data_IF_652065867683
#
_entry.id   IF_652065867683
#
_cell.length_a   1.000
_cell.length_b   1.000
_cell.length_c   1.000
_cell.angle_alpha   90.00
_cell.angle_beta   90.00
_cell.angle_gamma   90.00
#
_symmetry.space_group_name_H-M   'P 1'
#
loop_
_entity.id
_entity.type
_entity.pdbx_description
1 polymer ?
#
# COMPACT_ATOMS: atom_id res chain seq x y z
N UNK A 1 -2.29 26.01 12.10
CA UNK A 1 -1.49 25.06 11.94
C UNK A 1 -1.90 23.63 11.46
N UNK A 2 -2.25 24.25 10.00
CA UNK A 2 -3.10 23.08 9.32
C UNK A 2 -2.42 22.82 8.20
N UNK A 3 -1.23 23.05 8.00
CA UNK A 3 -0.60 22.85 6.65
C UNK A 3 0.33 21.42 6.38
N UNK A 4 0.43 21.21 7.62
CA UNK A 4 1.80 19.88 7.60
C UNK A 4 0.47 18.83 7.10
N UNK A 5 -0.68 18.64 8.16
CA UNK A 5 -1.17 17.26 8.32
C UNK A 5 -1.63 16.53 7.11
N UNK A 6 -2.49 17.58 5.87
CA UNK A 6 -2.53 17.25 4.60
C UNK A 6 -1.77 17.20 3.83
N UNK A 7 -0.25 17.37 4.08
CA UNK A 7 0.85 17.32 3.39
C UNK A 7 1.54 15.69 3.58
N UNK A 8 0.97 15.01 4.54
CA UNK A 8 1.07 13.91 4.62
C UNK A 8 -0.36 12.87 4.65
N UNK A 9 -1.22 12.58 4.26
CA UNK A 9 -2.18 12.43 3.84
C UNK A 9 -2.34 12.25 2.38
N UNK A 10 -2.15 13.33 1.72
CA UNK A 10 -1.81 13.59 0.22
C UNK A 10 -0.69 12.55 -0.52
N UNK A 11 -0.04 12.58 0.53
CA UNK A 11 1.52 11.59 0.20
C UNK A 11 1.60 10.07 0.19
N UNK A 12 0.34 10.04 1.36
CA UNK A 12 -0.40 8.62 1.53
C UNK A 12 -1.11 8.30 0.43
N UNK A 13 -1.76 8.79 -0.06
CA UNK A 13 -2.85 8.64 -1.02
C UNK A 13 -1.93 8.59 -2.43
N UNK A 14 -0.99 9.33 -3.00
CA UNK A 14 -0.09 9.23 -4.18
C UNK A 14 0.71 7.92 -4.14
N UNK A 15 1.11 7.73 -3.14
CA UNK A 15 2.27 6.50 -2.80
C UNK A 15 1.34 5.47 -3.15
N UNK A 16 0.12 4.72 -2.09
CA UNK A 16 -0.87 4.26 -2.32
C UNK A 16 -1.39 3.66 -3.82
N UNK A 17 -1.59 5.13 -4.64
CA UNK A 17 -1.94 5.01 -6.19
C UNK A 17 -0.95 4.90 -6.81
N UNK A 18 0.30 4.90 -6.70
CA UNK A 18 1.15 4.26 -7.61
C UNK A 18 1.97 3.54 -7.45
N UNK A 19 1.84 2.90 -6.16
CA UNK A 19 2.06 1.45 -5.74
C UNK A 19 1.19 0.49 -6.33
N UNK A 20 0.43 0.66 -5.96
CA UNK A 20 -0.52 -0.23 -6.53
C UNK A 20 -0.98 -0.36 -7.44
N UNK A 21 -0.69 0.72 -8.46
CA UNK A 21 -1.12 0.74 -10.15
C UNK A 21 0.51 0.12 -10.83
N UNK A 22 1.50 0.05 -9.99
CA UNK A 22 2.82 -0.63 -9.85
C UNK A 22 2.42 -2.29 -9.75
N UNK A 23 2.11 -2.31 -8.74
CA UNK A 23 1.64 -3.64 -8.84
C UNK A 23 0.66 -4.32 -9.36
N UNK A 24 -0.53 -3.84 -10.42
CA UNK A 24 -0.95 -4.09 -11.19
C UNK A 24 -0.05 -4.68 -12.31
N UNK A 25 0.57 -3.77 -12.89
CA UNK A 25 1.27 -3.61 -14.33
C UNK A 25 2.71 -4.23 -13.97
N UNK A 26 3.77 -4.59 -13.29
CA UNK A 26 4.75 -4.94 -13.31
C UNK A 26 4.65 -6.25 -13.70
N UNK A 27 4.26 -7.20 -12.99
CA UNK A 27 3.78 -8.70 -13.16
C UNK A 27 3.68 -8.79 -14.71
N UNK A 28 2.86 -8.29 -15.18
CA UNK A 28 2.57 -8.83 -16.46
C UNK A 28 3.40 -7.90 -17.24
N UNK A 29 3.91 -6.69 -17.26
CA UNK A 29 5.17 -6.26 -18.45
C UNK A 29 6.62 -7.22 -18.42
N UNK A 30 6.41 -7.57 -16.60
CA UNK A 30 7.96 -8.41 -16.74
C UNK A 30 7.91 -9.49 -16.81
N UNK A 31 6.40 -9.99 -17.13
CA UNK A 31 5.89 -11.71 -17.34
C UNK A 31 6.15 -12.62 -16.43
N UNK A 32 6.65 -11.98 -15.04
CA UNK A 32 6.40 -12.56 -13.78
C UNK A 32 5.57 -14.16 -13.23
N UNK A 33 4.43 -14.18 -14.73
CA UNK A 33 3.76 -15.62 -14.45
C UNK A 33 2.10 -15.49 -13.47
N UNK A 34 1.06 -16.23 -14.15
CA UNK A 34 -0.04 -15.51 -13.54
C UNK A 34 -0.14 -15.68 -12.23
N UNK A 35 0.67 -16.27 -11.29
CA UNK A 35 0.30 -16.09 -9.55
C UNK A 35 0.82 -15.19 -9.34
N UNK A 36 1.98 -14.18 -9.93
CA UNK A 36 2.12 -12.94 -9.55
C UNK A 36 1.06 -12.05 -10.23
N UNK A 37 0.80 -12.07 -11.09
CA UNK A 37 -0.25 -10.97 -11.76
C UNK A 37 -1.43 -11.27 -11.06
N UNK A 38 -2.59 -12.39 -10.38
CA UNK A 38 -3.41 -12.10 -9.73
C UNK A 38 -2.91 -11.53 -8.64
N UNK A 39 -1.87 -12.16 -7.96
CA UNK A 39 -1.51 -11.54 -6.61
C UNK A 39 -1.16 -9.90 -6.23
N UNK A 40 -0.62 -9.36 -7.47
CA UNK A 40 -0.48 -7.69 -7.65
C UNK A 40 -1.54 -7.54 -8.65
N UNK A 41 -2.81 -7.73 -8.94
CA UNK A 41 -4.30 -7.20 -9.39
C UNK A 41 -4.80 -6.82 -8.16
N UNK A 42 -4.91 -8.23 -7.26
CA UNK A 42 -5.24 -8.14 -6.04
C UNK A 42 -5.11 -7.29 -4.90
N UNK A 43 -3.45 -7.13 -4.41
CA UNK A 43 -2.84 -6.14 -3.59
C UNK A 43 -2.77 -4.62 -3.99
N UNK A 44 -2.80 -4.75 -5.39
CA UNK A 44 -2.74 -3.68 -6.19
C UNK A 44 -3.94 -2.34 -6.26
N UNK A 45 -5.21 -3.47 -6.16
CA UNK A 45 -6.60 -2.94 -6.45
C UNK A 45 -6.77 -2.33 -5.06
N UNK A 46 -6.77 -3.54 -4.22
CA UNK A 46 -6.68 -2.92 -2.41
C UNK A 46 -5.61 -1.58 -2.10
N UNK A 47 -4.65 -1.41 -2.61
CA UNK A 47 -3.68 0.00 -2.51
C UNK A 47 -4.56 1.18 -2.87
N UNK A 48 -5.07 0.62 -4.52
CA UNK A 48 -5.20 1.85 -5.11
C UNK A 48 -6.70 2.31 -4.53
N UNK A 49 -7.44 1.63 -3.77
CA UNK A 49 -9.10 1.92 -3.48
C UNK A 49 -8.80 2.32 -1.74
N UNK A 50 -7.32 2.11 -1.15
CA UNK A 50 -7.27 2.83 -0.01
C UNK A 50 -6.43 4.00 0.07
N UNK A 51 -6.00 4.03 -1.34
CA UNK A 51 -5.42 5.58 -1.73
C UNK A 51 -6.56 6.84 -2.08
N UNK A 52 -7.52 6.47 -2.67
CA UNK A 52 -8.85 7.10 -3.06
C UNK A 52 -9.63 7.00 -1.46
N UNK A 53 -9.92 5.94 -0.61
CA UNK A 53 -10.70 6.79 0.47
C UNK A 53 -9.79 6.97 1.74
N UNK A 54 -8.79 7.20 1.76
CA UNK A 54 -8.12 8.36 2.55
C UNK A 54 -8.15 9.84 2.41
N UNK A 55 -8.73 10.50 0.61
CA UNK A 55 -8.51 11.38 0.60
C UNK A 55 -9.79 12.32 1.13
N UNK A 56 -10.86 11.26 1.86
CA UNK A 56 -12.48 12.20 2.28
C UNK A 56 -12.34 11.85 3.94
N UNK A 57 -10.70 11.44 4.65
CA UNK A 57 -10.71 11.65 5.98
C UNK A 57 -12.12 12.48 6.53
N UNK A 58 -12.87 12.23 7.17
CA UNK A 58 -13.85 12.46 8.17
C UNK A 58 -15.36 13.40 7.23
N UNK A 59 -15.47 12.94 5.86
CA UNK A 59 -16.60 12.98 5.10
C UNK A 59 -16.77 12.38 4.26
N UNK A 60 -16.99 11.27 5.53
CA UNK A 60 -17.80 9.30 4.76
C UNK A 60 -16.69 8.56 4.84
N UNK A 61 -14.83 9.46 4.73
CA UNK A 61 -14.00 8.09 4.83
C UNK A 61 -13.55 7.76 5.53
N UNK A 62 -12.46 6.46 5.83
CA UNK A 62 -11.98 5.36 6.96
C UNK A 62 -11.27 6.93 7.80
N UNK A 63 -11.71 6.08 9.19
CA UNK A 63 -11.12 6.97 10.12
C UNK A 63 -9.83 6.35 10.19
N UNK A 64 -8.63 7.35 11.31
CA UNK A 64 -7.42 7.74 10.54
C UNK A 64 -6.99 6.12 11.32
N UNK A 65 -7.30 5.65 12.23
CA UNK A 65 -7.08 4.32 13.19
C UNK A 65 -7.13 3.00 12.06
N UNK A 66 -8.70 3.09 11.28
CA UNK A 66 -8.68 1.92 9.75
C UNK A 66 -7.56 2.25 9.11
N UNK A 67 -7.40 3.25 8.63
CA UNK A 67 -6.12 3.85 7.54
C UNK A 67 -4.78 2.76 8.58
N UNK A 68 -4.22 3.49 8.97
CA UNK A 68 -3.05 2.80 10.04
C UNK A 68 -3.00 1.14 10.38
N UNK A 69 -4.21 0.20 10.12
CA UNK A 69 -4.23 -0.77 10.29
C UNK A 69 -4.41 -1.62 8.90
N UNK A 70 -4.96 -0.31 7.98
CA UNK A 70 -5.09 -1.43 6.55
C UNK A 70 -3.79 -1.07 5.88
N UNK A 71 -3.05 0.11 6.33
CA UNK A 71 -1.37 0.15 5.92
C UNK A 71 -0.56 -0.97 6.45
N UNK A 72 -0.75 -0.90 7.75
CA UNK A 72 -0.08 -2.04 8.20
C UNK A 72 -0.34 -3.58 7.47
N UNK A 73 -1.80 -3.91 7.66
CA UNK A 73 -1.91 -5.54 6.98
C UNK A 73 -1.32 -5.36 5.71
N UNK A 74 -1.39 -4.37 4.59
CA UNK A 74 -0.96 -4.22 2.85
C UNK A 74 0.58 -4.48 3.31
N UNK A 75 1.50 -3.62 4.14
CA UNK A 75 2.85 -3.90 4.63
C UNK A 75 3.12 -5.41 4.61
N UNK A 76 2.10 -6.40 5.80
CA UNK A 76 2.71 -7.44 5.98
C UNK A 76 1.99 -8.54 4.79
N UNK A 77 1.19 -8.20 4.08
CA UNK A 77 0.42 -9.13 3.39
C UNK A 77 1.54 -9.11 2.21
N UNK A 78 2.08 -8.24 1.60
CA UNK A 78 3.03 -7.83 0.52
C UNK A 78 4.56 -8.75 1.16
N UNK A 79 4.77 -8.48 2.37
CA UNK A 79 6.12 -9.16 2.89
C UNK A 79 5.58 -10.84 2.91
N UNK A 80 4.09 -11.13 3.19
CA UNK A 80 3.85 -12.36 3.52
C UNK A 80 4.10 -13.29 1.83
N UNK A 81 2.98 -12.64 0.75
CA UNK A 81 3.64 -13.22 -0.77
C UNK A 81 4.84 -13.11 -1.23
N UNK A 82 6.40 -11.97 -0.71
CA UNK A 82 7.19 -12.00 -0.95
C UNK A 82 8.04 -13.41 -0.36
N UNK A 83 7.66 -13.55 0.67
CA UNK A 83 7.91 -14.81 1.33
C UNK A 83 7.39 -16.40 0.63
N UNK A 84 6.37 -16.23 0.52
CA UNK A 84 5.90 -17.17 -0.67
C UNK A 84 6.62 -17.89 -1.95
N UNK A 85 6.42 -16.50 -2.88
CA UNK A 85 7.00 -16.81 -3.81
C UNK A 85 9.18 -16.52 -3.78
N UNK A 86 9.47 -16.30 -2.62
CA UNK A 86 11.11 -16.86 -2.31
C UNK A 86 10.76 -18.05 -1.98
N UNK A 87 10.31 -18.82 -1.29
CA UNK A 87 9.75 -20.11 -0.80
C UNK A 87 9.29 -21.08 -2.16
N UNK A 88 9.23 -20.51 -2.93
CA UNK A 88 8.65 -21.90 -3.91
C UNK A 88 9.75 -21.73 -5.65
N UNK A 89 10.84 -20.76 -5.28
CA UNK A 89 11.96 -20.67 -6.19
C UNK A 89 11.22 -19.27 -6.70
N UNK A 90 10.38 -18.80 -6.81
CA UNK A 90 10.49 -17.63 -7.82
C UNK A 90 10.93 -16.22 -7.58
N UNK A 91 11.96 -15.93 -7.69
CA UNK A 91 12.90 -14.78 -7.28
C UNK A 91 12.36 -13.76 -7.75
N UNK A 92 12.09 -13.59 -8.93
CA UNK A 92 11.47 -12.28 -9.24
C UNK A 92 10.40 -11.76 -9.25
N UNK A 93 9.41 -12.52 -8.97
CA UNK A 93 7.92 -12.41 -8.01
C UNK A 93 8.49 -11.62 -6.70
N UNK A 94 9.30 -12.60 -5.71
CA UNK A 94 9.52 -12.40 -5.10
C UNK A 94 10.20 -11.24 -4.35
N UNK A 95 11.06 -10.77 -5.11
CA UNK A 95 11.92 -9.17 -5.06
C UNK A 95 10.33 -8.11 -5.51
N UNK A 96 9.64 -8.06 -6.49
CA UNK A 96 9.28 -7.49 -6.91
C UNK A 96 8.15 -7.36 -5.45
N UNK A 97 7.33 -8.61 -4.71
CA UNK A 97 6.37 -7.90 -3.82
C UNK A 97 7.35 -7.85 -2.10
N UNK A 98 8.49 -7.53 -2.49
CA UNK A 98 9.62 -7.25 -1.06
C UNK A 98 9.59 -6.01 -1.06
N UNK A 99 9.95 -5.24 -2.29
CA UNK A 99 9.80 -3.96 -2.56
C UNK A 99 8.85 -3.09 -2.65
N UNK A 100 7.77 -3.74 -2.54
CA UNK A 100 6.34 -3.21 -2.49
C UNK A 100 5.85 -3.25 -0.77
N UNK A 101 6.62 -4.00 -0.44
CA UNK A 101 6.40 -4.33 1.55
C UNK A 101 7.06 -3.26 2.22
N UNK A 102 7.99 -3.16 1.44
CA UNK A 102 9.10 -1.97 2.42
C UNK A 102 8.59 -0.54 1.62
N UNK A 103 8.16 -0.51 0.64
CA UNK A 103 7.69 0.64 0.25
C UNK A 103 6.42 1.23 1.16
N UNK A 104 5.36 0.06 1.13
CA UNK A 104 4.24 0.32 2.15
C UNK A 104 4.50 0.45 3.73
N UNK A 105 4.85 0.10 4.30
CA UNK A 105 6.00 -0.09 5.58
C UNK A 105 6.24 1.29 6.02
N UNK A 106 7.19 1.92 4.32
CA UNK A 106 7.95 3.75 4.88
C UNK A 106 6.70 4.36 5.07
N UNK A 107 5.54 4.08 3.62
CA UNK A 107 4.18 4.92 3.89
C UNK A 107 3.67 4.51 5.30
N UNK A 108 3.57 3.70 6.16
CA UNK A 108 2.67 3.55 7.15
C UNK A 108 3.58 4.52 8.39
N UNK A 109 5.16 4.17 8.07
CA UNK A 109 5.97 4.78 9.15
C UNK A 109 5.75 6.64 9.15
N UNK A 110 5.65 7.13 7.92
CA UNK A 110 5.83 8.04 7.52
C UNK A 110 4.62 9.48 7.93
N UNK A 111 3.11 8.34 7.80
CA UNK A 111 1.66 9.11 7.80
C UNK A 111 1.69 9.24 9.41
N UNK A 112 1.98 10.31 9.69
CA UNK A 112 1.49 10.69 11.50
C UNK A 112 -0.11 10.33 11.29
N UNK A 113 -0.06 9.32 12.09
CA UNK A 113 -1.75 9.47 12.40
C UNK A 113 -2.14 9.66 13.87
N UNK A 114 -1.36 10.54 13.82
CA UNK A 114 -1.77 11.51 15.18
C UNK A 114 -3.22 12.29 14.98
N UNK A 115 -3.72 12.11 15.81
CA UNK A 115 -5.16 12.63 16.44
C UNK A 115 -4.71 13.99 16.21
N UNK A 116 -5.45 15.31 15.32
CA UNK A 116 -5.59 16.32 15.89
C UNK A 116 -6.54 16.46 17.16
N UNK A 117 -5.71 17.52 18.25
CA UNK A 117 -7.10 17.09 19.35
C UNK A 117 -8.08 17.70 19.19
N UNK A 118 -8.95 17.28 19.50
CA UNK A 118 -10.64 16.95 19.67
C UNK A 118 -10.81 18.13 20.66
N UNK A 119 -10.93 19.03 20.55
CA UNK A 119 -11.51 20.48 21.58
C UNK A 119 -12.32 20.40 22.66
#
# INVERSE_FOLDING_TARGET
>A
MTSAASNSLGFRAAALFVSGTALVVLPLVLGLGAAAAVTGAVAGAIAVALGGSGAEAGRGGLSLRAQAAYDRGLALGLAAAALAFATSGALGPAALFAVAAIVAAIVHWRTRYSAAPSG
#
